data_IF_005703055972
#
_entry.id   IF_005703055972
#
_cell.length_a   1.000
_cell.length_b   1.000
_cell.length_c   1.000
_cell.angle_alpha   90.00
_cell.angle_beta   90.00
_cell.angle_gamma   90.00
#
_symmetry.space_group_name_H-M   'P 1'
#
loop_
_entity.id
_entity.type
_entity.pdbx_description
1 polymer ?
#
# COMPACT_ATOMS: atom_id res chain seq x y z
N UNK A 1 34.46 62.00 -8.30
CA UNK A 1 32.87 60.78 -7.60
C UNK A 1 32.61 59.36 -8.40
N UNK A 2 33.28 58.09 -8.11
CA UNK A 2 32.81 57.30 -8.84
C UNK A 2 31.61 56.37 -8.18
N UNK A 3 30.45 56.60 -8.79
CA UNK A 3 29.64 55.53 -7.81
C UNK A 3 29.28 53.93 -8.50
N UNK A 4 29.89 53.44 -7.81
CA UNK A 4 30.42 51.67 -7.58
C UNK A 4 28.48 51.31 -7.78
N UNK A 5 27.88 50.70 -8.83
CA UNK A 5 26.74 50.02 -9.09
C UNK A 5 27.13 48.60 -8.84
N UNK A 6 26.26 48.50 -7.36
CA UNK A 6 26.30 46.69 -7.22
C UNK A 6 25.22 46.10 -7.61
N UNK A 7 25.54 45.03 -8.16
CA UNK A 7 24.52 44.66 -8.79
C UNK A 7 23.99 43.85 -7.63
N UNK A 8 22.89 43.16 -7.17
CA UNK A 8 22.41 41.74 -6.56
C UNK A 8 22.23 41.11 -8.14
N UNK A 9 22.93 39.60 -7.95
CA UNK A 9 22.29 38.85 -8.74
C UNK A 9 21.57 38.28 -7.97
N UNK A 10 20.24 38.10 -8.03
CA UNK A 10 19.17 37.07 -6.99
C UNK A 10 19.53 35.73 -7.66
N UNK A 11 20.16 34.60 -6.85
CA UNK A 11 20.25 33.42 -7.70
C UNK A 11 18.75 32.67 -7.24
N UNK A 12 17.99 32.47 -7.77
CA UNK A 12 16.50 31.81 -7.95
C UNK A 12 16.99 30.09 -7.60
N UNK A 13 17.31 30.02 -6.64
CA UNK A 13 17.31 28.58 -6.05
C UNK A 13 15.89 27.68 -6.67
N UNK A 14 16.03 27.33 -7.46
CA UNK A 14 14.42 26.39 -8.00
C UNK A 14 14.93 24.99 -7.45
N UNK A 15 14.04 24.84 -6.33
CA UNK A 15 14.13 23.37 -5.21
C UNK A 15 13.17 22.84 -6.53
N UNK A 16 13.60 21.81 -7.16
CA UNK A 16 13.32 20.45 -7.62
C UNK A 16 12.20 19.60 -6.67
N UNK A 17 11.73 19.87 -6.37
CA UNK A 17 10.62 18.72 -5.42
C UNK A 17 10.95 17.30 -6.13
N UNK A 18 11.85 16.63 -6.18
CA UNK A 18 11.85 15.01 -6.46
C UNK A 18 10.84 14.55 -6.36
N UNK A 19 10.07 13.81 -6.74
CA UNK A 19 8.58 12.98 -6.21
C UNK A 19 9.65 11.63 -5.58
N UNK A 20 9.33 11.48 -4.68
CA UNK A 20 9.30 10.78 -4.15
C UNK A 20 9.04 9.54 -4.30
N UNK A 21 10.11 8.22 -5.11
CA UNK A 21 9.63 6.72 -5.12
C UNK A 21 8.85 6.21 -4.08
N UNK A 22 7.73 5.33 -5.03
CA UNK A 22 6.62 4.66 -4.19
C UNK A 22 7.50 3.49 -3.96
N UNK A 23 7.10 3.29 -2.29
CA UNK A 23 7.63 2.30 -1.48
C UNK A 23 7.51 0.84 -1.80
N UNK A 24 8.80 -0.27 -1.62
CA UNK A 24 8.80 -0.95 -2.76
C UNK A 24 8.77 -1.99 -0.97
N UNK A 25 7.93 -3.43 -1.40
CA UNK A 25 7.87 -4.18 -0.20
C UNK A 25 7.96 -5.78 -0.34
N UNK A 26 8.84 -6.59 -0.47
CA UNK A 26 8.89 -7.58 -0.32
C UNK A 26 8.71 -9.13 0.63
N UNK A 27 7.68 -9.73 -0.31
CA UNK A 27 7.52 -10.53 0.72
C UNK A 27 7.51 -11.83 0.27
N UNK A 28 9.04 -12.27 1.34
CA UNK A 28 9.58 -13.61 1.05
C UNK A 28 8.53 -14.68 2.12
N UNK A 29 7.76 -15.87 0.56
CA UNK A 29 7.47 -16.59 1.25
C UNK A 29 8.25 -18.18 0.88
N UNK A 30 6.96 -19.06 1.31
CA UNK A 30 7.55 -20.47 1.07
C UNK A 30 8.12 -21.14 -0.43
N UNK A 31 7.12 -20.23 -0.82
CA UNK A 31 6.62 -20.71 -2.60
C UNK A 31 7.57 -19.69 -3.56
N UNK A 32 8.28 -18.40 -3.11
CA UNK A 32 8.61 -17.75 -3.67
C UNK A 32 8.73 -16.35 -3.24
N UNK A 33 9.58 -15.16 -3.95
CA UNK A 33 9.33 -13.92 -3.72
C UNK A 33 8.07 -13.02 -3.82
N UNK A 34 7.57 -12.50 -3.52
CA UNK A 34 6.16 -11.51 -3.85
C UNK A 34 6.76 -10.06 -4.41
N UNK A 35 7.30 -9.32 -5.00
CA UNK A 35 7.53 -7.80 -4.59
C UNK A 35 5.91 -6.42 -5.14
N UNK A 36 6.03 -5.97 -4.09
CA UNK A 36 4.85 -5.03 -3.82
C UNK A 36 5.43 -3.50 -4.61
N UNK A 37 4.68 -3.07 -5.17
CA UNK A 37 4.77 -1.51 -5.38
C UNK A 37 3.57 -1.21 -4.92
N UNK A 38 3.46 0.13 -3.72
CA UNK A 38 2.83 0.71 -2.93
C UNK A 38 2.42 1.84 -3.41
N UNK A 39 1.34 2.27 -4.20
CA UNK A 39 1.01 3.51 -4.80
C UNK A 39 0.16 4.77 -3.43
N UNK A 40 1.31 5.26 -2.65
CA UNK A 40 1.03 6.17 -1.64
C UNK A 40 0.87 7.92 -1.91
N UNK A 41 0.71 7.48 -3.24
CA UNK A 41 0.30 9.05 -3.53
C UNK A 41 -1.25 8.71 -4.29
N UNK A 42 -1.91 7.61 -4.58
CA UNK A 42 -3.36 7.40 -4.47
C UNK A 42 -3.89 6.46 -3.37
N UNK A 43 -3.15 6.26 -2.61
CA UNK A 43 -3.76 5.97 -1.37
C UNK A 43 -3.17 5.55 0.01
N UNK A 44 -2.97 7.19 0.40
CA UNK A 44 -1.87 7.49 1.36
C UNK A 44 -2.03 6.63 2.72
N UNK A 45 -3.47 6.84 3.01
CA UNK A 45 -3.44 5.86 4.17
C UNK A 45 -3.37 4.68 4.53
N UNK A 46 -4.27 4.02 3.40
CA UNK A 46 -3.57 2.18 2.69
C UNK A 46 -2.31 2.09 3.16
N UNK A 47 -1.49 2.72 1.97
CA UNK A 47 0.08 2.41 1.85
C UNK A 47 1.09 2.85 3.34
N UNK A 48 0.53 3.77 3.78
CA UNK A 48 1.27 4.09 5.31
C UNK A 48 0.66 3.06 6.87
N UNK A 49 -0.69 2.19 5.99
CA UNK A 49 -0.92 1.26 7.14
C UNK A 49 -0.26 0.07 6.60
N UNK A 50 0.31 -0.23 5.38
CA UNK A 50 0.65 -1.50 5.00
C UNK A 50 1.95 -1.63 5.70
N UNK A 51 2.78 -0.45 5.12
CA UNK A 51 4.20 -0.10 5.50
C UNK A 51 4.74 -0.09 7.41
N UNK A 52 3.40 0.56 7.66
CA UNK A 52 3.76 0.58 9.40
C UNK A 52 3.84 -1.11 9.52
N UNK A 53 2.92 -1.93 9.64
CA UNK A 53 2.73 -3.44 9.75
C UNK A 53 3.90 -3.81 8.99
N UNK A 54 4.83 -3.58 8.42
CA UNK A 54 5.73 -4.41 7.84
C UNK A 54 6.50 -3.75 8.77
N UNK A 55 6.88 -2.71 8.67
CA UNK A 55 8.20 -2.20 9.74
C UNK A 55 7.90 -3.18 11.23
N UNK A 56 6.88 -2.73 11.62
CA UNK A 56 6.36 -3.92 13.03
C UNK A 56 6.77 -5.29 13.27
N UNK A 57 7.00 -5.55 11.98
CA UNK A 57 6.94 -7.00 11.43
C UNK A 57 5.74 -8.13 11.56
N UNK A 58 4.67 -7.72 11.61
CA UNK A 58 3.17 -8.04 11.74
C UNK A 58 3.49 -9.74 11.16
N UNK A 59 4.08 -9.17 9.23
CA UNK A 59 3.56 -9.99 8.69
C UNK A 59 4.06 -11.21 8.50
N UNK A 60 5.46 -11.21 9.48
CA UNK A 60 6.25 -12.31 9.70
C UNK A 60 5.83 -13.54 10.56
N UNK A 61 5.43 -14.76 9.73
CA UNK A 61 4.93 -15.80 10.37
C UNK A 61 3.56 -15.89 9.95
N UNK A 62 2.82 -14.53 9.01
CA UNK A 62 1.53 -15.37 8.62
C UNK A 62 0.98 -16.45 7.73
N UNK A 63 0.33 -16.37 6.97
CA UNK A 63 -0.25 -17.17 6.35
C UNK A 63 -1.21 -16.50 4.97
N UNK A 64 -1.36 -17.11 3.94
CA UNK A 64 -2.26 -17.16 2.97
C UNK A 64 -3.13 -17.98 3.48
N UNK A 65 -4.06 -17.80 4.61
CA UNK A 65 -5.49 -18.27 5.07
C UNK A 65 -6.06 -18.37 4.10
N UNK A 66 -6.98 -17.56 3.28
CA UNK A 66 -7.63 -18.12 2.23
C UNK A 66 -7.51 -17.58 0.83
N UNK A 67 -7.50 -19.06 0.09
CA UNK A 67 -7.12 -19.03 -1.37
C UNK A 67 -7.88 -19.29 -2.06
N UNK A 68 -8.87 -18.47 -3.81
CA UNK A 68 -9.71 -18.85 -4.06
C UNK A 68 -9.55 -18.78 -5.64
N UNK A 69 -9.12 -19.89 -6.40
CA UNK A 69 -8.43 -19.81 -7.43
C UNK A 69 -9.51 -19.09 -8.73
N UNK A 70 -8.91 -18.77 -9.46
CA UNK A 70 -9.57 -17.90 -10.26
C UNK A 70 -10.07 -16.18 -9.53
N UNK A 71 -9.70 -15.65 -8.22
CA UNK A 71 -10.16 -14.95 -7.97
C UNK A 71 -8.81 -14.17 -6.91
N UNK A 72 -8.66 -14.88 -6.05
CA UNK A 72 -7.51 -13.98 -4.87
C UNK A 72 -7.00 -14.55 -4.23
N UNK A 73 -5.86 -14.66 -3.62
CA UNK A 73 -5.50 -15.24 -2.50
C UNK A 73 -5.00 -13.91 -0.81
N UNK A 74 -5.61 -14.08 -0.13
CA UNK A 74 -5.77 -13.49 1.03
C UNK A 74 -4.75 -13.81 1.96
N UNK A 75 -4.05 -12.87 3.58
CA UNK A 75 -3.32 -12.73 4.33
C UNK A 75 -3.15 -12.23 4.83
N UNK A 76 -2.14 -11.71 5.57
CA UNK A 76 -1.88 -11.01 6.45
C UNK A 76 -2.37 -10.74 7.77
N UNK A 77 -3.18 -11.78 8.30
CA UNK A 77 -3.70 -11.77 9.60
C UNK A 77 -3.77 -12.54 10.55
N UNK A 78 -3.35 -14.19 10.23
CA UNK A 78 -3.54 -15.05 10.91
C UNK A 78 -1.46 -15.86 10.56
N UNK A 79 -1.58 -17.06 11.93
CA UNK A 79 -0.19 -17.69 11.73
C UNK A 79 -1.11 -18.84 11.19
N UNK A 80 0.23 -19.67 10.80
CA UNK A 80 -0.25 -21.22 10.67
C UNK A 80 -0.70 -21.71 11.01
N UNK A 81 -0.79 -21.62 12.33
CA UNK A 81 -1.73 -22.50 13.65
C UNK A 81 -3.20 -21.63 13.73
N UNK A 82 -3.63 -20.57 12.60
CA UNK A 82 -4.90 -20.20 12.30
C UNK A 82 -5.18 -18.91 13.60
N UNK A 83 -4.40 -18.62 13.86
CA UNK A 83 -4.22 -17.55 15.01
C UNK A 83 -4.76 -16.25 14.66
N UNK A 84 -5.44 -15.40 14.94
CA UNK A 84 -5.18 -13.97 14.57
C UNK A 84 -4.00 -13.14 15.14
N UNK A 85 -3.73 -12.07 14.82
CA UNK A 85 -2.27 -11.70 15.35
C UNK A 85 -3.38 -10.32 15.72
N UNK A 86 -3.11 -9.65 17.10
CA UNK A 86 -3.42 -8.57 17.25
C UNK A 86 -3.15 -7.31 16.03
N UNK A 87 -4.42 -6.31 15.69
CA UNK A 87 -3.93 -5.16 14.83
C UNK A 87 -4.58 -4.17 15.66
N UNK A 88 -4.06 -2.92 15.20
CA UNK A 88 -4.06 -1.43 15.57
C UNK A 88 -5.23 -1.01 14.79
N UNK A 89 -5.82 0.54 14.96
CA UNK A 89 -7.23 0.84 14.70
C UNK A 89 -7.53 0.39 13.10
N UNK A 90 -8.51 0.23 12.55
CA UNK A 90 -8.92 0.13 11.23
C UNK A 90 -9.00 1.77 10.49
N UNK A 91 -8.71 1.64 9.30
CA UNK A 91 -8.32 3.22 8.52
C UNK A 91 -10.12 3.38 7.54
N UNK A 92 -10.16 4.49 7.25
CA UNK A 92 -11.02 4.89 6.30
C UNK A 92 -10.70 4.25 4.94
N UNK A 93 -11.64 3.93 4.19
CA UNK A 93 -11.66 3.31 2.72
C UNK A 93 -11.03 4.30 1.93
N UNK A 94 -10.21 4.21 1.11
CA UNK A 94 -9.49 5.19 0.04
C UNK A 94 -10.04 4.19 -1.15
N UNK A 95 -10.78 3.80 -1.56
CA UNK A 95 -11.03 2.64 -2.94
C UNK A 95 -11.45 3.85 -4.04
N UNK A 96 -12.60 5.01 -4.02
CA UNK A 96 -12.30 6.00 -5.17
C UNK A 96 -10.95 6.69 -5.36
N UNK A 97 -10.27 5.80 -5.68
CA UNK A 97 -9.06 6.42 -6.52
C UNK A 97 -8.84 6.28 -7.46
N UNK A 98 -9.51 5.91 -8.36
CA UNK A 98 -9.05 5.37 -9.81
C UNK A 98 -8.36 4.22 -9.97
N UNK A 99 -7.80 3.65 -9.04
CA UNK A 99 -7.04 2.15 -9.30
C UNK A 99 -8.36 1.07 -9.21
N UNK A 100 -7.92 0.00 -9.75
CA UNK A 100 -9.06 -1.02 -10.68
C UNK A 100 -8.23 -2.21 -9.56
N UNK A 101 -9.49 -3.60 -9.37
CA UNK A 101 -8.54 -4.79 -9.22
C UNK A 101 -8.34 -5.67 -10.18
N UNK A 102 -7.56 -5.44 -10.63
CA UNK A 102 -6.52 -5.96 -11.76
C UNK A 102 -5.60 -6.88 -11.23
N UNK A 103 -5.41 -7.88 -12.08
CA UNK A 103 -4.74 -9.29 -12.35
C UNK A 103 -3.12 -8.56 -11.66
N UNK A 104 -2.87 -9.48 -10.34
CA UNK A 104 -2.11 -8.57 -9.30
C UNK A 104 -1.61 -7.78 -8.64
N UNK A 105 -2.55 -6.84 -8.81
CA UNK A 105 -2.27 -5.67 -7.91
C UNK A 105 -3.12 -6.55 -6.44
N UNK A 106 -2.77 -5.63 -5.39
CA UNK A 106 -2.75 -5.66 -4.38
C UNK A 106 -3.77 -4.81 -3.47
N UNK A 107 -4.70 -5.40 -2.35
CA UNK A 107 -5.50 -4.18 -1.86
C UNK A 107 -5.71 -5.07 -0.39
N UNK A 108 -6.40 -3.69 0.43
CA UNK A 108 -6.71 -4.05 1.64
C UNK A 108 -8.49 -4.83 2.20
N UNK A 109 -7.95 -6.09 2.59
CA UNK A 109 -9.33 -6.75 2.51
C UNK A 109 -10.24 -6.12 3.75
N UNK A 110 -11.08 -5.94 3.99
CA UNK A 110 -12.53 -5.51 5.22
C UNK A 110 -13.54 -6.03 5.05
N UNK A 111 -14.56 -6.03 5.87
CA UNK A 111 -15.57 -6.32 6.54
C UNK A 111 -16.58 -5.84 5.42
N UNK A 112 -17.96 -5.77 5.64
CA UNK A 112 -18.98 -4.89 5.32
C UNK A 112 -18.72 -3.66 5.37
N UNK A 113 -18.59 -3.31 6.64
CA UNK A 113 -18.20 -1.62 7.17
C UNK A 113 -17.13 -0.92 6.23
N UNK A 114 -17.24 -0.15 5.64
CA UNK A 114 -16.22 0.56 4.15
C UNK A 114 -14.89 0.88 5.24
N UNK A 115 -15.01 1.28 6.42
CA UNK A 115 -13.98 1.91 7.03
C UNK A 115 -13.12 0.63 8.23
N UNK A 116 -13.27 -0.30 8.06
CA UNK A 116 -12.43 -1.62 8.87
C UNK A 116 -11.34 -2.50 8.33
N UNK A 117 -10.44 -1.48 7.38
CA UNK A 117 -9.29 -2.49 7.21
C UNK A 117 -8.34 -2.12 8.12
N UNK A 118 -7.63 -3.47 8.22
CA UNK A 118 -6.48 -3.15 9.46
C UNK A 118 -5.23 -3.59 9.08
N UNK A 119 -4.56 -5.38 9.27
CA UNK A 119 -3.50 -5.63 8.46
C UNK A 119 -3.72 -6.34 7.06
N UNK A 120 -4.90 -7.02 6.94
CA UNK A 120 -5.46 -8.16 6.24
C UNK A 120 -5.03 -7.38 4.49
N UNK A 121 -4.73 -8.20 3.37
CA UNK A 121 -4.63 -7.93 2.24
C UNK A 121 -4.80 -9.12 1.28
N UNK A 122 -5.54 -8.67 0.44
CA UNK A 122 -5.28 -9.54 -0.67
C UNK A 122 -5.02 -9.24 -2.32
N UNK A 123 -4.47 -10.38 -3.10
CA UNK A 123 -3.50 -10.19 -4.12
C UNK A 123 -4.73 -10.88 -5.18
N UNK A 124 -5.30 -10.18 -5.91
CA UNK A 124 -5.69 -10.33 -7.27
C UNK A 124 -5.05 -11.15 -8.29
N UNK A 125 -5.75 -12.15 -8.23
CA UNK A 125 -5.16 -13.64 -9.46
C UNK A 125 -5.60 -13.46 -10.77
N UNK A 126 -6.73 -12.87 -10.92
CA UNK A 126 -7.06 -12.31 -12.25
C UNK A 126 -7.72 -10.64 -12.22
N UNK A 127 -8.68 -10.07 -13.30
CA UNK A 127 -8.95 -9.07 -13.05
C UNK A 127 -10.58 -9.20 -12.30
N UNK A 128 -10.86 -8.51 -11.29
CA UNK A 128 -11.86 -8.56 -10.44
C UNK A 128 -12.51 -7.14 -10.37
N UNK A 129 -13.30 -6.88 -11.71
CA UNK A 129 -14.39 -5.69 -11.61
C UNK A 129 -15.05 -5.36 -10.74
N UNK A 130 -15.62 -6.50 -10.29
CA UNK A 130 -16.68 -6.32 -9.16
C UNK A 130 -16.30 -6.28 -7.77
N UNK A 131 -15.19 -6.03 -7.46
CA UNK A 131 -14.41 -5.48 -6.76
C UNK A 131 -14.42 -4.39 -6.94
N UNK A 132 -14.62 -3.17 -7.79
CA UNK A 132 -13.94 -2.12 -8.07
C UNK A 132 -14.96 -1.24 -7.46
N UNK A 133 -13.94 -0.09 -7.22
CA UNK A 133 -15.12 1.03 -6.63
C UNK A 133 -16.11 2.06 -7.45
N UNK A 134 -17.34 2.40 -7.33
CA UNK A 134 -18.43 2.98 -8.41
C UNK A 134 -17.92 3.76 -8.64
N UNK A 135 -17.84 4.39 -9.88
CA UNK A 135 -17.53 5.27 -11.02
C UNK A 135 -18.13 6.68 -10.73
#
# INVERSE_FOLDING_TARGET
MRKHLIAFAALASTALSALAANPMVELKTNQGEIVVEVFADKAPKSAENFVQYVKDKHYDGTVFHRVIDGFMIQGGGFTADMQQKPTKAPIALEAKNGLKNDTYTIAMARTGNPDSATSQFFINVKDNAMLNAPS
#
